data_IF_705240741721
#
_entry.id   IF_705240741721
#
_cell.length_a   1.000
_cell.length_b   1.000
_cell.length_c   1.000
_cell.angle_alpha   90.00
_cell.angle_beta   90.00
_cell.angle_gamma   90.00
#
_symmetry.space_group_name_H-M   'P 1'
#
loop_
_entity.id
_entity.type
_entity.pdbx_description
1 polymer ?
#
# COMPACT_ATOMS: atom_id res chain seq x y z
N UNK A 1 -11.50 -20.62 -22.06
CA UNK A 1 -10.58 -19.52 -21.73
C UNK A 1 -11.45 -19.44 -19.82
N UNK A 2 -12.82 -19.48 -19.90
CA UNK A 2 -13.37 -19.10 -18.31
C UNK A 2 -12.60 -19.97 -17.20
N UNK A 3 -12.79 -21.24 -17.31
CA UNK A 3 -11.85 -21.82 -16.47
C UNK A 3 -11.16 -21.87 -15.21
N UNK A 4 -10.09 -21.06 -16.16
CA UNK A 4 -8.70 -20.34 -15.70
C UNK A 4 -8.50 -19.46 -14.35
N UNK A 5 -9.77 -18.55 -14.84
CA UNK A 5 -9.79 -17.58 -13.96
C UNK A 5 -10.52 -17.40 -12.40
N UNK A 6 -11.37 -18.25 -13.27
CA UNK A 6 -12.42 -18.67 -11.32
C UNK A 6 -11.75 -19.93 -10.57
N UNK A 7 -10.42 -20.80 -10.84
CA UNK A 7 -9.77 -21.16 -10.10
C UNK A 7 -8.45 -20.52 -9.24
N UNK A 8 -8.60 -19.37 -10.26
CA UNK A 8 -7.42 -18.20 -9.90
C UNK A 8 -7.98 -17.54 -8.92
N UNK A 9 -9.29 -17.12 -8.76
CA UNK A 9 -9.73 -16.43 -7.97
C UNK A 9 -10.58 -17.03 -6.50
N UNK A 10 -9.82 -18.49 -6.45
CA UNK A 10 -10.28 -19.35 -5.38
C UNK A 10 -9.26 -20.30 -4.87
N UNK A 11 -8.03 -19.84 -5.41
CA UNK A 11 -6.70 -19.67 -4.95
C UNK A 11 -6.45 -18.76 -3.66
N UNK A 12 -5.35 -19.43 -2.60
CA UNK A 12 -4.75 -18.71 -1.91
C UNK A 12 -4.72 -17.13 -1.93
N UNK A 13 -3.62 -17.13 -3.26
CA UNK A 13 -3.15 -15.87 -3.60
C UNK A 13 -4.99 -14.80 -4.32
N UNK A 14 -5.38 -15.99 -4.75
CA UNK A 14 -6.61 -14.58 -5.39
C UNK A 14 -7.61 -14.08 -4.40
N UNK A 15 -7.72 -14.75 -3.48
CA UNK A 15 -8.39 -14.62 -2.57
C UNK A 15 -7.79 -13.60 -1.33
N UNK A 16 -6.31 -13.53 -1.15
CA UNK A 16 -5.54 -12.88 -0.36
C UNK A 16 -5.22 -11.40 -1.43
N UNK A 17 -5.43 -11.13 -2.79
CA UNK A 17 -5.65 -9.82 -3.60
C UNK A 17 -6.57 -9.34 -3.37
N UNK A 18 -7.36 -10.31 -3.44
CA UNK A 18 -9.36 -9.12 -2.76
C UNK A 18 -9.15 -8.87 -1.57
N UNK A 19 -8.47 -9.15 -1.10
CA UNK A 19 -8.39 -8.86 0.38
C UNK A 19 -7.87 -7.31 0.41
N UNK A 20 -6.68 -7.75 -0.15
CA UNK A 20 -5.64 -6.10 -0.14
C UNK A 20 -6.32 -5.23 -1.03
N UNK A 21 -6.79 -5.60 -1.88
CA UNK A 21 -7.97 -4.05 -2.69
C UNK A 21 -8.66 -3.92 -2.17
N UNK A 22 -9.60 -4.79 -1.27
CA UNK A 22 -10.43 -4.05 0.36
C UNK A 22 -9.66 -3.10 0.86
N UNK A 23 -8.97 -3.60 1.11
CA UNK A 23 -8.04 -2.90 2.21
C UNK A 23 -7.49 -1.55 1.80
N UNK A 24 -6.85 -1.52 0.41
CA UNK A 24 -6.70 -0.46 -0.04
C UNK A 24 -7.28 0.53 -0.59
N UNK A 25 -8.82 0.11 -0.72
CA UNK A 25 -9.78 0.74 -1.26
C UNK A 25 -10.53 1.37 -0.11
N UNK A 26 -10.48 1.03 0.77
CA UNK A 26 -10.85 1.52 2.41
C UNK A 26 -10.14 2.48 3.05
N UNK A 27 -8.29 2.21 2.96
CA UNK A 27 -7.72 2.94 3.31
C UNK A 27 -7.37 4.35 2.15
N UNK A 28 -7.30 4.51 0.83
CA UNK A 28 -7.25 5.41 0.11
C UNK A 28 -9.22 6.24 0.26
N UNK A 29 -9.82 5.76 0.81
CA UNK A 29 -11.27 6.19 0.67
C UNK A 29 -11.40 7.19 2.02
N UNK A 30 -10.55 6.86 3.21
CA UNK A 30 -10.41 7.29 4.30
C UNK A 30 -9.45 8.12 4.75
N UNK A 31 -8.15 8.33 3.62
CA UNK A 31 -7.04 9.10 3.58
C UNK A 31 -6.96 10.56 3.84
N UNK A 32 -8.11 11.36 4.03
CA UNK A 32 -8.24 12.74 3.52
C UNK A 32 -8.79 13.08 4.72
N UNK A 33 -8.47 12.94 6.14
CA UNK A 33 -8.83 13.66 6.96
C UNK A 33 -8.11 14.47 7.51
N UNK A 34 -6.48 14.13 7.49
CA UNK A 34 -5.54 15.24 8.33
C UNK A 34 -4.75 15.40 7.23
N UNK A 35 -4.78 16.77 7.28
CA UNK A 35 -3.68 17.75 6.26
C UNK A 35 -2.17 16.95 5.83
N UNK A 36 -1.56 17.68 5.40
CA UNK A 36 0.45 17.10 4.89
C UNK A 36 0.75 16.45 6.28
N UNK A 37 1.36 16.07 6.46
CA UNK A 37 2.50 15.46 7.32
C UNK A 37 3.91 16.24 7.03
N UNK A 38 4.67 16.67 8.23
CA UNK A 38 5.71 17.36 7.81
C UNK A 38 6.55 16.62 6.99
N UNK A 39 6.82 15.38 6.98
CA UNK A 39 8.36 14.75 6.18
C UNK A 39 7.22 14.30 4.65
N UNK A 40 5.76 14.69 4.82
CA UNK A 40 5.61 14.24 3.48
C UNK A 40 5.82 15.47 2.42
N UNK A 41 5.97 16.88 3.32
CA UNK A 41 6.13 17.98 2.42
C UNK A 41 7.40 18.09 2.19
N UNK A 42 8.58 17.57 2.21
CA UNK A 42 9.77 16.85 2.13
C UNK A 42 9.84 16.13 0.62
N UNK A 43 9.15 15.22 0.74
CA UNK A 43 9.04 14.26 -0.29
C UNK A 43 8.56 14.87 -1.70
N UNK A 44 7.28 16.27 -1.23
CA UNK A 44 6.60 16.81 -2.35
C UNK A 44 7.61 18.00 -2.86
N UNK A 45 8.59 18.61 -2.31
CA UNK A 45 9.18 19.48 -2.86
C UNK A 45 10.75 18.20 -3.34
N UNK A 46 11.37 17.62 -2.91
CA UNK A 46 12.06 16.39 -3.66
C UNK A 46 11.31 15.96 -5.05
N UNK A 47 10.24 15.53 -5.16
CA UNK A 47 9.18 15.00 -6.21
C UNK A 47 9.38 16.13 -7.36
N UNK A 48 9.56 17.19 -6.56
CA UNK A 48 9.67 18.48 -7.62
C UNK A 48 10.77 18.87 -8.40
N UNK A 49 12.07 18.66 -7.59
CA UNK A 49 13.22 18.42 -7.97
C UNK A 49 14.07 17.15 -7.91
N UNK A 50 13.73 16.71 -8.56
CA UNK A 50 14.00 14.97 -8.13
C UNK A 50 15.77 15.34 -8.85
N UNK A 51 16.47 14.07 -7.76
CA UNK A 51 17.86 14.07 -8.00
C UNK A 51 18.06 12.28 -7.43
N UNK A 52 19.40 12.48 -8.12
CA UNK A 52 19.56 10.50 -7.96
C UNK A 52 19.99 10.04 -6.76
N UNK A 53 19.70 10.80 -5.58
CA UNK A 53 19.29 10.55 -4.11
C UNK A 53 19.63 11.58 -3.48
N UNK A 54 18.69 11.49 -1.95
CA UNK A 54 18.38 12.45 -1.25
C UNK A 54 19.04 11.92 0.34
N UNK A 55 19.30 12.60 1.25
CA UNK A 55 19.77 12.16 2.75
C UNK A 55 19.63 11.76 3.24
N UNK A 56 18.18 11.23 3.06
CA UNK A 56 16.74 10.55 3.70
C UNK A 56 16.55 9.32 3.00
N UNK A 57 16.26 9.46 1.75
CA UNK A 57 15.85 8.15 0.81
C UNK A 57 16.80 8.11 -0.57
N UNK A 58 16.75 6.78 -1.10
CA UNK A 58 17.02 6.34 -2.30
C UNK A 58 16.37 7.11 -3.17
N UNK A 59 16.30 7.49 -4.73
CA UNK A 59 15.80 8.30 -5.46
C UNK A 59 14.47 7.26 -5.68
N UNK A 60 14.12 6.60 -5.64
CA UNK A 60 12.94 5.72 -6.05
C UNK A 60 11.52 6.24 -4.90
N UNK A 61 11.83 6.67 -3.93
CA UNK A 61 11.41 7.76 -2.99
C UNK A 61 10.49 8.98 -3.70
N UNK A 62 11.34 9.56 -3.81
CA UNK A 62 10.56 11.13 -4.85
C UNK A 62 10.13 10.68 -6.12
N UNK A 63 10.51 9.72 -6.70
CA UNK A 63 10.18 8.95 -7.92
C UNK A 63 9.13 8.78 -8.35
N UNK A 64 8.69 7.90 -6.80
CA UNK A 64 7.52 7.48 -6.81
C UNK A 64 5.80 8.71 -6.43
N UNK A 65 6.48 9.58 -5.61
CA UNK A 65 6.06 10.86 -5.20
C UNK A 65 5.48 11.56 -6.61
N UNK A 66 6.56 11.78 -7.23
CA UNK A 66 6.61 12.49 -8.62
C UNK A 66 5.31 12.01 -9.45
N UNK A 67 4.83 10.43 -9.83
CA UNK A 67 4.73 10.20 -10.26
C UNK A 67 2.80 10.17 -9.53
N UNK A 68 2.49 10.40 -8.21
CA UNK A 68 1.40 11.17 -7.55
C UNK A 68 1.10 12.25 -7.82
N UNK A 69 2.42 12.99 -7.98
CA UNK A 69 1.86 14.36 -8.31
C UNK A 69 1.70 14.89 -9.80
N UNK A 70 2.25 13.99 -10.86
CA UNK A 70 1.69 13.70 -12.27
C UNK A 70 0.37 13.26 -12.50
N UNK A 71 0.03 12.17 -11.09
CA UNK A 71 -1.84 11.04 -11.68
C UNK A 71 -2.68 12.34 -11.34
N UNK A 72 -2.42 13.13 -9.46
CA UNK A 72 -3.57 13.39 -8.97
C UNK A 72 -3.37 15.06 -8.45
N UNK A 73 -2.18 15.24 -8.77
CA UNK A 73 -1.71 16.60 -8.48
C UNK A 73 -1.38 16.87 -6.90
N UNK A 74 -1.77 17.76 -6.33
CA UNK A 74 -1.39 18.18 -4.83
C UNK A 74 -2.77 17.56 -3.90
N UNK A 75 -3.25 16.72 -4.86
CA UNK A 75 -4.21 16.22 -3.73
C UNK A 75 -3.72 15.24 -2.16
N UNK A 76 -4.33 15.76 -1.37
CA UNK A 76 -3.50 14.83 -0.50
C UNK A 76 -3.99 13.47 -0.67
N UNK A 77 -5.18 13.07 -0.57
CA UNK A 77 -5.58 11.18 -1.03
C UNK A 77 -4.70 10.44 -2.18
N UNK A 78 -4.57 11.65 -3.41
CA UNK A 78 -3.69 11.41 -4.29
C UNK A 78 -1.96 11.55 -3.72
N UNK A 79 -1.79 12.03 -3.23
CA UNK A 79 -0.10 11.91 -2.73
C UNK A 79 0.05 10.64 -1.57
N UNK A 80 -1.13 10.03 -1.01
CA UNK A 80 -0.63 8.99 -0.16
C UNK A 80 -1.21 7.43 -1.21
N UNK A 81 -1.77 7.25 -2.41
CA UNK A 81 -2.12 6.36 -3.01
C UNK A 81 -1.42 4.87 -2.87
N UNK A 82 0.27 5.73 -3.32
CA UNK A 82 1.06 4.35 -3.67
C UNK A 82 1.68 3.71 -2.27
N UNK A 83 1.76 4.70 -1.04
CA UNK A 83 1.99 4.29 0.42
C UNK A 83 0.27 3.00 0.85
N UNK A 84 -0.42 3.79 0.55
CA UNK A 84 -1.43 2.80 0.80
C UNK A 84 -1.99 1.40 -0.03
N UNK A 85 -1.55 1.42 -1.46
CA UNK A 85 -0.99 0.44 -1.75
C UNK A 85 -0.10 -0.62 -1.06
N UNK A 86 1.01 -0.29 -0.98
CA UNK A 86 2.30 -0.75 -0.30
C UNK A 86 1.96 -1.54 0.30
N UNK A 87 0.88 -0.82 1.95
CA UNK A 87 0.64 -1.44 3.02
C UNK A 87 -0.25 -2.09 2.83
N UNK A 88 -1.40 -2.54 1.97
CA UNK A 88 -1.97 -3.41 1.91
C UNK A 88 -1.36 -4.60 0.79
N UNK A 89 -0.68 -4.23 -0.07
CA UNK A 89 -0.20 -5.29 -0.54
C UNK A 89 1.08 -6.35 0.54
N UNK A 90 1.65 -5.51 1.24
CA UNK A 90 2.24 -5.78 1.95
C UNK A 90 1.33 -6.89 3.29
N UNK A 91 0.01 -6.72 3.41
CA UNK A 91 -0.89 -7.40 4.34
C UNK A 91 -0.87 -8.77 3.41
N UNK A 92 -1.14 -8.93 2.11
CA UNK A 92 -1.21 -9.79 1.50
C UNK A 92 0.24 -10.43 1.70
N UNK A 93 1.12 -9.88 1.67
CA UNK A 93 2.78 -10.87 1.92
C UNK A 93 2.72 -11.68 2.76
N UNK A 94 1.91 -10.80 4.26
CA UNK A 94 1.83 -11.73 5.65
C UNK A 94 0.88 -12.66 5.36
N UNK A 95 -0.01 -12.69 4.59
CA UNK A 95 -0.93 -14.02 4.50
C UNK A 95 0.00 -15.51 3.69
N UNK A 96 0.59 -14.05 2.22
CA UNK A 96 1.19 -15.57 2.15
C UNK A 96 2.74 -16.47 2.58
N UNK A 97 3.17 -15.69 3.69
CA UNK A 97 4.33 -15.70 4.58
C UNK A 97 3.38 -17.01 5.78
N UNK A 98 2.46 -16.58 6.14
CA UNK A 98 1.62 -17.42 6.68
C UNK A 98 1.78 -19.66 6.18
N UNK A 99 0.87 -18.80 4.78
CA UNK A 99 1.22 -20.14 3.99
C UNK A 99 2.28 -20.58 3.48
N UNK A 100 3.21 -20.10 3.53
CA UNK A 100 4.80 -20.93 3.66
C UNK A 100 4.89 -21.32 5.01
N UNK A 101 4.17 -20.69 6.46
CA UNK A 101 4.72 -21.54 6.97
C UNK A 101 3.40 -22.93 7.50
N UNK A 102 2.70 -23.43 6.67
CA UNK A 102 1.82 -24.41 6.82
C UNK A 102 0.77 -24.02 7.24
N UNK A 103 0.32 -22.94 7.14
CA UNK A 103 -0.94 -21.97 8.05
C UNK A 103 -2.13 -22.24 6.62
N UNK A 104 -3.07 -23.04 7.55
CA UNK A 104 -4.43 -23.39 6.39
C UNK A 104 -5.27 -21.35 6.01
N UNK A 105 -5.98 -21.66 5.34
CA UNK A 105 -6.49 -20.62 4.58
C UNK A 105 -7.08 -19.48 5.86
N UNK A 106 -7.71 -19.39 6.37
CA UNK A 106 -8.48 -18.86 7.78
C UNK A 106 -7.09 -18.07 8.57
N UNK A 107 -6.43 -19.05 8.59
CA UNK A 107 -5.18 -18.73 9.44
C UNK A 107 -3.83 -17.55 8.96
N UNK A 108 -3.97 -17.95 7.21
CA UNK A 108 -3.46 -16.89 6.13
C UNK A 108 -4.34 -15.45 6.28
N UNK A 109 -5.72 -15.51 6.46
CA UNK A 109 -6.41 -14.37 6.62
C UNK A 109 -6.59 -13.43 7.77
N UNK A 110 -6.39 -14.40 8.69
CA UNK A 110 -6.16 -13.72 10.07
C UNK A 110 -4.90 -13.08 9.81
N UNK A 111 -3.54 -13.73 9.59
CA UNK A 111 -2.43 -12.71 9.57
C UNK A 111 -2.91 -11.65 8.47
N UNK A 112 -2.94 -11.90 7.80
CA UNK A 112 -3.00 -10.67 6.74
C UNK A 112 -4.14 -9.15 7.27
N UNK A 113 -5.32 -10.15 7.90
CA UNK A 113 -6.47 -8.82 8.66
C UNK A 113 -5.47 -8.10 9.78
N UNK A 114 -4.88 -9.05 10.52
CA UNK A 114 -3.85 -8.45 11.60
C UNK A 114 -2.84 -7.58 11.36
N UNK A 115 -2.40 -8.14 10.00
CA UNK A 115 -1.06 -6.94 9.53
C UNK A 115 -1.65 -5.44 8.93
N UNK A 116 -3.03 -5.43 8.51
CA UNK A 116 -3.54 -4.49 8.14
C UNK A 116 -4.05 -3.85 9.16
N UNK A 117 -4.65 -4.15 10.24
CA UNK A 117 -5.41 -3.42 10.92
C UNK A 117 -4.53 -2.53 11.94
N UNK A 118 -2.95 -3.28 12.13
CA UNK A 118 -2.27 -3.08 13.27
C UNK A 118 -1.87 -1.44 12.92
N UNK A 119 -1.61 -0.53 14.14
CA UNK A 119 -1.15 0.84 14.16
C UNK A 119 -0.23 1.29 13.70
N UNK A 120 0.33 0.59 13.64
CA UNK A 120 2.16 0.73 12.77
C UNK A 120 1.55 1.08 10.85
N UNK A 121 0.97 -0.23 10.33
CA UNK A 121 0.09 -0.37 8.95
C UNK A 121 -0.77 0.87 8.71
N UNK A 122 -1.62 1.35 9.50
CA UNK A 122 -2.47 1.84 9.37
C UNK A 122 -1.48 2.86 9.54
N UNK A 123 -0.81 3.77 10.18
CA UNK A 123 0.23 4.74 10.43
C UNK A 123 0.80 4.64 9.04
N UNK A 124 1.44 3.68 8.45
CA UNK A 124 2.21 3.81 7.34
C UNK A 124 1.88 4.09 6.24
N UNK A 125 0.39 3.99 6.31
CA UNK A 125 -0.53 4.01 4.98
C UNK A 125 -1.18 5.02 4.98
N UNK A 126 -0.78 6.03 5.69
CA UNK A 126 -1.96 7.10 5.89
C UNK A 126 -0.92 8.52 5.52
N UNK A 127 0.58 8.04 5.20
CA UNK A 127 1.73 8.97 5.16
C UNK A 127 2.33 8.70 3.74
N UNK A 128 3.31 9.52 3.59
CA UNK A 128 4.04 9.19 1.92
C UNK A 128 5.54 9.89 2.68
N UNK A 129 6.56 8.66 3.00
CA UNK A 129 7.68 8.44 3.45
C UNK A 129 8.64 8.06 3.07
#
# INVERSE_FOLDING_TARGET
>A
MGRSITRFWGSDVGILLCLSAVFATIHIATNGQYGFHRDELQTLDDARHLDWGFVAYPPITPLLARLELLLFGTSLVGFRFISAIAVSVGAAFTGLMARELGARRPIQLLAAVAAAISPFSLGQGAVFQ
#
